data_IF_334619555424
#
_entry.id   IF_334619555424
#
_cell.length_a   1.000
_cell.length_b   1.000
_cell.length_c   1.000
_cell.angle_alpha   90.00
_cell.angle_beta   90.00
_cell.angle_gamma   90.00
#
_symmetry.space_group_name_H-M   'P 1'
#
loop_
_entity.id
_entity.type
_entity.pdbx_description
1 polymer ?
#
# COMPACT_ATOMS: atom_id res chain seq x y z
N UNK A 1 11.35 11.33 29.44
CA UNK A 1 10.71 12.48 28.66
C UNK A 1 10.91 13.10 27.22
N UNK A 2 12.38 13.38 26.95
CA UNK A 2 12.88 13.79 25.97
C UNK A 2 12.92 13.04 25.11
N UNK A 3 13.20 11.32 25.43
CA UNK A 3 13.38 10.10 24.18
C UNK A 3 11.98 10.36 23.19
N UNK A 4 10.90 10.36 24.80
CA UNK A 4 9.54 10.24 24.02
C UNK A 4 9.25 11.27 22.63
N UNK A 5 9.70 12.26 23.03
CA UNK A 5 9.30 13.51 22.72
C UNK A 5 10.37 13.65 21.03
N UNK A 6 11.88 13.42 20.83
CA UNK A 6 12.17 12.79 20.25
C UNK A 6 11.93 11.93 18.96
N UNK A 7 11.50 11.20 19.28
CA UNK A 7 10.79 10.03 18.67
C UNK A 7 9.54 9.88 18.09
N UNK A 8 8.45 10.92 18.95
CA UNK A 8 7.19 11.54 18.28
C UNK A 8 8.04 12.97 16.88
N UNK A 9 8.68 13.56 17.40
CA UNK A 9 9.38 14.53 16.33
C UNK A 9 10.05 14.23 15.24
N UNK A 10 10.74 12.83 15.53
CA UNK A 10 11.16 11.77 14.61
C UNK A 10 10.12 11.04 13.32
N UNK A 11 8.79 10.40 14.30
CA UNK A 11 7.85 10.08 13.53
C UNK A 11 7.14 10.73 12.25
N UNK A 12 6.82 12.04 13.17
CA UNK A 12 6.84 13.30 12.17
C UNK A 12 7.07 13.79 11.08
N UNK A 13 8.80 13.76 11.26
CA UNK A 13 9.23 14.19 10.30
C UNK A 13 9.21 12.90 9.31
N UNK A 14 9.17 11.59 9.55
CA UNK A 14 9.18 10.72 8.56
C UNK A 14 7.77 10.52 7.46
N UNK A 15 6.93 10.76 8.64
CA UNK A 15 5.29 10.82 8.08
C UNK A 15 5.12 12.10 6.98
N UNK A 16 5.59 13.40 7.29
CA UNK A 16 5.93 14.32 6.39
C UNK A 16 6.78 14.03 5.15
N UNK A 17 7.27 13.28 5.28
CA UNK A 17 8.47 12.56 4.19
C UNK A 17 7.56 11.95 3.02
N UNK A 18 7.16 10.54 3.60
CA UNK A 18 6.14 9.97 3.34
C UNK A 18 4.74 10.76 2.47
N UNK A 19 4.48 11.25 3.12
CA UNK A 19 3.49 12.05 2.25
C UNK A 19 3.83 13.20 0.90
N UNK A 20 5.00 13.62 1.36
CA UNK A 20 5.32 14.05 0.16
C UNK A 20 5.89 13.16 -0.94
N UNK A 21 6.15 11.99 -0.85
CA UNK A 21 6.17 11.14 -1.79
C UNK A 21 5.30 10.48 -2.62
N UNK A 22 4.20 10.33 -1.44
CA UNK A 22 2.62 9.91 -2.09
C UNK A 22 2.17 10.91 -2.98
N UNK A 23 2.19 12.64 -2.53
CA UNK A 23 2.02 13.40 -3.55
C UNK A 23 2.76 13.17 -4.91
N UNK A 24 4.05 13.35 -5.00
CA UNK A 24 4.62 13.26 -6.11
C UNK A 24 4.47 12.28 -7.05
N UNK A 25 4.26 11.13 -5.97
CA UNK A 25 3.70 9.90 -7.26
C UNK A 25 2.10 10.18 -7.84
N UNK A 26 1.20 10.94 -6.97
CA UNK A 26 0.28 10.90 -7.33
C UNK A 26 0.49 12.03 -8.69
N UNK A 27 1.09 13.10 -8.48
CA UNK A 27 0.70 14.21 -9.35
C UNK A 27 1.71 13.52 -11.08
N UNK A 28 2.43 12.44 -10.89
CA UNK A 28 3.35 11.59 -11.86
C UNK A 28 2.53 11.04 -12.43
N UNK A 29 1.06 10.32 -12.23
CA UNK A 29 0.52 9.45 -11.96
C UNK A 29 -0.80 10.55 -13.53
N UNK A 30 -1.40 11.44 -12.20
CA UNK A 30 -2.12 12.38 -13.18
C UNK A 30 -1.54 12.89 -14.29
N UNK A 31 -0.65 13.12 -14.77
CA UNK A 31 0.29 13.73 -15.70
C UNK A 31 0.69 12.89 -16.71
N UNK A 32 1.30 11.60 -16.48
CA UNK A 32 2.10 10.77 -17.43
C UNK A 32 0.80 10.02 -17.78
N UNK A 33 0.04 9.10 -17.08
CA UNK A 33 -0.80 8.46 -17.50
C UNK A 33 -2.60 8.78 -17.52
N UNK A 34 -2.38 10.30 -17.06
CA UNK A 34 -3.99 11.14 -17.51
C UNK A 34 -5.32 10.27 -17.24
N UNK A 35 -4.86 9.74 -15.64
CA UNK A 35 -5.65 9.08 -15.05
C UNK A 35 -7.10 10.02 -14.79
N UNK A 36 -8.67 9.69 -14.82
CA UNK A 36 -9.73 10.06 -14.61
C UNK A 36 -9.11 10.50 -12.79
N UNK A 37 -10.28 11.47 -12.59
CA UNK A 37 -10.04 11.86 -10.70
C UNK A 37 -10.50 10.82 -10.00
N UNK A 38 -11.55 10.32 -10.51
CA UNK A 38 -11.77 9.09 -9.75
C UNK A 38 -11.18 7.82 -9.43
N UNK A 39 -10.27 7.58 -10.55
CA UNK A 39 -9.23 6.64 -10.22
C UNK A 39 -8.04 7.31 -9.41
N UNK A 40 -7.56 8.38 -9.63
CA UNK A 40 -6.62 9.15 -8.96
C UNK A 40 -7.21 9.06 -7.38
N UNK A 41 -8.64 9.42 -6.97
CA UNK A 41 -9.09 9.07 -5.92
C UNK A 41 -9.08 7.74 -4.78
N UNK A 42 -9.02 6.87 -5.91
CA UNK A 42 -8.88 5.20 -5.41
C UNK A 42 -7.46 5.30 -5.20
N UNK A 43 -6.89 5.60 -6.15
CA UNK A 43 -4.92 5.24 -6.21
C UNK A 43 -4.45 5.90 -4.54
N UNK A 44 -5.03 7.06 -4.54
CA UNK A 44 -4.99 8.02 -3.24
C UNK A 44 -5.23 7.67 -1.87
N UNK A 45 -6.45 6.60 -1.79
CA UNK A 45 -6.88 5.86 -1.27
C UNK A 45 -6.33 4.93 0.14
N UNK A 46 -5.78 3.78 -1.72
CA UNK A 46 -4.91 2.67 -1.24
C UNK A 46 -3.56 3.20 -0.82
N UNK A 47 -2.71 4.43 -0.92
CA UNK A 47 -1.63 5.33 -0.56
C UNK A 47 -2.10 5.72 1.13
N UNK A 48 -2.89 5.96 1.25
CA UNK A 48 -3.65 6.46 2.67
C UNK A 48 -3.15 5.19 3.53
N UNK A 49 -4.00 4.19 3.33
CA UNK A 49 -4.26 2.71 3.83
C UNK A 49 -2.46 2.28 4.16
N UNK A 50 -2.01 2.20 3.41
CA UNK A 50 -0.27 1.97 3.39
C UNK A 50 0.83 2.53 4.58
N UNK A 51 0.23 4.78 4.22
CA UNK A 51 0.93 5.02 4.71
C UNK A 51 0.34 5.09 6.26
N UNK A 52 -0.82 4.62 6.58
CA UNK A 52 -1.09 4.33 8.22
C UNK A 52 -0.43 3.01 8.55
N UNK A 53 -0.45 2.12 7.56
CA UNK A 53 0.23 0.68 8.09
C UNK A 53 1.68 0.94 8.78
N UNK A 54 2.36 1.67 7.52
CA UNK A 54 3.92 1.99 7.71
C UNK A 54 4.07 2.79 8.92
N UNK A 55 3.06 4.03 9.08
CA UNK A 55 3.39 4.91 10.76
C UNK A 55 2.84 3.49 11.85
N UNK A 56 2.42 2.32 11.92
CA UNK A 56 1.38 1.82 12.66
C UNK A 56 2.72 0.94 13.03
N UNK A 57 3.83 0.56 12.31
CA UNK A 57 5.21 -0.31 12.13
C UNK A 57 6.21 0.55 12.59
N UNK A 58 5.64 1.70 12.46
CA UNK A 58 7.29 2.64 13.06
C UNK A 58 8.58 2.15 11.77
N UNK A 59 7.56 1.95 10.05
CA UNK A 59 8.84 2.86 9.30
C UNK A 59 8.37 3.47 8.31
N UNK A 60 9.76 4.19 7.69
CA UNK A 60 9.36 4.87 6.32
C UNK A 60 9.03 3.75 5.10
N UNK A 61 8.28 4.80 4.66
CA UNK A 61 8.27 4.36 3.38
C UNK A 61 9.02 3.38 2.63
N UNK A 62 9.89 4.37 2.57
CA UNK A 62 11.01 3.37 1.82
C UNK A 62 12.00 2.45 2.21
N UNK A 63 11.58 2.18 3.52
CA UNK A 63 11.81 1.24 4.15
C UNK A 63 11.53 -0.09 4.69
N UNK A 64 9.85 -0.18 3.71
CA UNK A 64 8.91 -0.93 4.08
C UNK A 64 9.67 -2.49 3.33
N UNK A 65 9.96 -3.58 4.11
CA UNK A 65 10.09 -4.71 3.30
C UNK A 65 9.16 -5.45 3.33
N UNK A 66 9.35 -6.71 2.64
CA UNK A 66 8.25 -7.36 2.16
C UNK A 66 7.68 -8.24 3.38
N UNK A 67 8.31 -8.52 4.77
CA UNK A 67 7.58 -8.90 5.52
C UNK A 67 6.63 -8.14 6.06
N UNK A 68 6.94 -6.51 6.16
CA UNK A 68 5.88 -5.91 6.58
C UNK A 68 4.53 -5.89 5.84
N UNK A 69 4.53 -5.92 4.38
CA UNK A 69 3.85 -6.05 3.82
C UNK A 69 2.81 -7.47 3.92
N UNK A 70 3.58 -8.63 3.90
CA UNK A 70 2.71 -9.90 4.45
C UNK A 70 2.08 -9.57 5.68
N UNK A 71 2.54 -8.98 6.95
CA UNK A 71 1.73 -9.12 7.61
C UNK A 71 0.42 -8.28 7.44
N UNK A 72 1.03 -7.17 6.47
CA UNK A 72 -0.63 -6.54 6.29
C UNK A 72 -1.58 -6.89 5.91
N UNK A 73 -1.20 -7.86 4.94
CA UNK A 73 -2.06 -7.92 4.39
C UNK A 73 -3.05 -9.31 4.89
N UNK A 74 -1.89 -9.59 6.07
CA UNK A 74 -2.53 -10.92 6.77
C UNK A 74 -3.93 -9.82 7.93
N UNK A 75 -3.37 -8.88 7.90
CA UNK A 75 -4.27 -7.96 9.27
C UNK A 75 -5.62 -7.35 8.29
N UNK A 76 -5.40 -7.40 7.36
CA UNK A 76 -6.03 -6.66 6.36
C UNK A 76 -7.48 -7.97 6.46
N UNK A 77 -6.89 -8.81 5.88
CA UNK A 77 -7.40 -10.25 5.50
C UNK A 77 -8.74 -10.80 7.09
N UNK A 78 -7.47 -10.65 8.12
CA UNK A 78 -8.51 -11.30 9.51
C UNK A 78 -9.17 -10.11 9.63
N UNK A 79 -9.46 -8.07 9.29
CA UNK A 79 -10.13 -7.60 9.50
C UNK A 79 -11.50 -7.58 8.39
N UNK A 80 -11.43 -8.90 7.58
CA UNK A 80 -12.65 -9.24 6.78
C UNK A 80 -13.00 -8.40 5.72
N UNK A 81 -11.29 -7.83 4.81
CA UNK A 81 -11.49 -7.76 3.35
C UNK A 81 -11.31 -9.00 2.97
N UNK A 82 -11.53 -9.26 1.68
CA UNK A 82 -11.92 -10.01 0.65
C UNK A 82 -10.28 -10.56 -0.14
N UNK A 83 -9.98 -11.47 -0.43
CA UNK A 83 -9.09 -11.53 -1.33
C UNK A 83 -8.39 -10.73 -2.85
N UNK A 84 -9.65 -10.88 -3.14
CA UNK A 84 -9.97 -9.74 -4.57
C UNK A 84 -9.80 -8.29 -3.73
N UNK A 85 -10.12 -7.72 -2.78
CA UNK A 85 -9.66 -6.17 -2.11
C UNK A 85 -8.42 -5.97 -1.97
N UNK A 86 -7.94 -7.11 -1.50
CA UNK A 86 -6.80 -6.96 -1.10
C UNK A 86 -5.88 -7.11 -2.06
N UNK A 87 -6.18 -7.80 -3.04
CA UNK A 87 -5.22 -7.96 -4.70
C UNK A 87 -5.45 -6.39 -5.27
N UNK A 88 -6.85 -5.78 -5.35
CA UNK A 88 -6.25 -4.62 -5.71
C UNK A 88 -5.88 -3.14 -4.97
N UNK A 89 -5.82 -3.34 -4.22
CA UNK A 89 -4.22 -2.89 -3.00
C UNK A 89 -3.46 -2.85 -3.14
N UNK A 90 -2.93 -4.52 -3.21
CA UNK A 90 -1.66 -4.73 -3.33
C UNK A 90 -1.32 -4.52 -4.77
N UNK A 91 -2.47 -3.67 -5.60
CA UNK A 91 -1.79 -3.49 -7.54
C UNK A 91 -1.49 -1.88 -7.10
N UNK A 92 -2.28 -1.37 -6.28
CA UNK A 92 -1.89 0.19 -6.11
C UNK A 92 -0.49 0.53 -5.54
N UNK A 93 -0.28 -0.29 -4.47
CA UNK A 93 1.11 -0.41 -3.85
C UNK A 93 2.32 -0.53 -4.87
N UNK A 94 1.97 -1.40 -5.49
CA UNK A 94 3.05 -2.09 -6.38
C UNK A 94 3.30 -1.34 -7.16
N UNK A 95 2.41 -0.61 -7.82
CA UNK A 95 2.88 0.52 -8.69
C UNK A 95 3.24 2.20 -8.25
N UNK A 96 3.49 2.20 -6.50
CA UNK A 96 4.00 3.35 -6.11
C UNK A 96 5.51 2.93 -5.94
N UNK A 97 5.95 1.68 -5.38
CA UNK A 97 7.12 1.22 -5.38
C UNK A 97 7.45 0.88 -6.43
N UNK A 98 7.00 0.63 -7.99
CA UNK A 98 8.10 0.50 -8.88
C UNK A 98 8.22 1.83 -9.29
N UNK A 99 7.59 2.72 -9.21
CA UNK A 99 8.03 4.42 -9.25
C UNK A 99 9.20 4.65 -8.60
N UNK A 100 8.77 4.53 -7.25
CA UNK A 100 10.05 4.23 -6.41
C UNK A 100 11.13 4.00 -6.56
N UNK A 101 11.52 2.44 -7.70
CA UNK A 101 12.49 1.88 -7.59
C UNK A 101 12.77 2.87 -8.92
N UNK A 102 12.11 2.96 -9.57
CA UNK A 102 12.80 3.88 -11.24
C UNK A 102 13.16 5.44 -10.60
N UNK A 103 12.60 6.47 -9.75
CA UNK A 103 13.57 7.43 -9.16
C UNK A 103 14.53 6.93 -8.25
N UNK A 104 15.10 5.70 -8.55
CA UNK A 104 15.97 5.73 -7.54
C UNK A 104 16.07 5.16 -5.96
N UNK A 105 15.00 5.71 -5.25
CA UNK A 105 15.02 5.60 -3.60
C UNK A 105 14.87 4.29 -3.19
N UNK A 106 14.43 3.41 -3.54
CA UNK A 106 14.37 1.90 -2.99
C UNK A 106 15.26 0.82 -4.15
N UNK A 107 15.60 -0.24 -3.76
CA UNK A 107 16.48 -1.07 -4.48
C UNK A 107 16.12 -2.12 -5.16
N UNK A 108 14.32 -2.68 -4.17
CA UNK A 108 14.02 -3.37 -4.59
C UNK A 108 12.32 -3.25 -4.10
N UNK A 109 11.69 -3.61 -4.66
CA UNK A 109 10.19 -3.56 -4.90
C UNK A 109 9.20 -4.35 -3.72
N UNK A 110 9.03 -4.04 -2.41
CA UNK A 110 8.60 -4.78 -1.10
C UNK A 110 7.25 -5.90 -1.64
N UNK A 111 6.75 -5.54 -2.37
CA UNK A 111 4.82 -5.67 -2.92
C UNK A 111 5.34 -6.93 -3.82
N UNK A 112 6.93 -6.96 -4.56
CA UNK A 112 7.04 -7.75 -6.02
C UNK A 112 5.90 -9.30 -5.60
N UNK A 113 6.72 -9.71 -4.95
CA UNK A 113 6.52 -11.06 -4.29
C UNK A 113 5.21 -11.39 -3.41
N UNK A 114 4.44 -10.77 -3.25
CA UNK A 114 3.19 -10.68 -2.17
C UNK A 114 1.81 -10.93 -2.74
N UNK A 115 0.94 -11.76 -2.48
CA UNK A 115 0.17 -11.97 -3.08
C UNK A 115 -1.22 -12.11 -2.10
N UNK A 116 -2.46 -11.58 -2.25
CA UNK A 116 -3.50 -11.70 -1.82
C UNK A 116 -3.79 -13.04 -1.38
N UNK A 117 -4.84 -13.25 -0.47
CA UNK A 117 -5.04 -14.70 0.00
C UNK A 117 -5.88 -15.42 -1.11
N UNK A 118 -6.16 -16.49 -1.44
CA UNK A 118 -6.90 -16.86 -2.66
C UNK A 118 -8.55 -16.96 -1.79
N UNK A 119 -9.16 -16.72 -3.41
CA UNK A 119 -10.76 -16.72 -2.90
C UNK A 119 -10.92 -18.40 -3.02
N UNK A 120 -11.48 -18.76 -2.21
CA UNK A 120 -12.14 -20.08 -2.70
C UNK A 120 -13.00 -20.20 -3.96
N UNK A 121 -12.94 -21.00 -4.70
CA UNK A 121 -13.88 -21.19 -5.59
C UNK A 121 -14.66 -21.10 -5.86
N UNK A 122 -15.72 -19.87 -6.48
CA UNK A 122 -16.98 -19.98 -6.41
C UNK A 122 -17.58 -21.73 -6.50
N UNK A 123 -18.49 -21.79 -5.47
CA UNK A 123 -19.08 -23.31 -5.91
C UNK A 123 -19.92 -22.97 -7.27
N UNK A 124 -19.79 -24.41 -8.52
CA UNK A 124 -20.13 -24.31 -9.67
C UNK A 124 -21.89 -24.24 -9.00
N UNK A 125 -22.49 -23.06 -9.09
CA UNK A 125 -23.66 -23.10 -8.76
C UNK A 125 -24.56 -24.25 -9.16
N UNK A 126 -24.67 -24.99 -9.22
CA UNK A 126 -25.75 -26.49 -9.40
C UNK A 126 -26.67 -25.98 -10.47
N UNK A 127 -26.32 -25.83 -10.60
CA UNK A 127 -26.30 -25.66 -10.69
C UNK A 127 -27.29 -25.71 -10.95
N UNK A 128 -27.59 -25.11 -10.45
CA UNK A 128 -28.30 -25.24 -10.75
C UNK A 128 -29.43 -26.01 -10.33
N UNK A 129 -28.73 -25.43 -10.50
CA UNK A 129 -29.37 -26.16 -10.39
C UNK A 129 -30.20 -26.35 -10.61
N UNK A 130 -29.82 -26.80 -10.73
CA UNK A 130 -30.27 -26.50 -11.19
C UNK A 130 -31.46 -26.71 -11.64
#
# INVERSE_FOLDING_TARGET
>A
MDKIRRQKEINEAVAAADAALVERYLEHVRVEKRLAERTLALYSLDLEKLAQFAAQSGVALTTVGNHHVRRWVAQMHAGGRSGRGIALILSGWRGFYAWLGREGLISANPVQDVRAPKQPRPRPKALGVD
#
